data_IF_619254883785
#
_entry.id   IF_619254883785
#
_cell.length_a   1.000
_cell.length_b   1.000
_cell.length_c   1.000
_cell.angle_alpha   90.00
_cell.angle_beta   90.00
_cell.angle_gamma   90.00
#
_symmetry.space_group_name_H-M   'P 1'
#
loop_
_entity.id
_entity.type
_entity.pdbx_description
1 polymer ?
#
# COMPACT_ATOMS: atom_id res chain seq x y z
N UNK A 1 15.20 19.08 2.24
CA UNK A 1 13.97 18.12 3.12
C UNK A 1 14.88 16.56 3.67
N UNK A 2 14.10 16.17 4.90
CA UNK A 2 15.02 15.15 5.53
C UNK A 2 13.69 14.28 6.23
N UNK A 3 14.49 13.37 6.87
CA UNK A 3 13.76 12.59 7.94
C UNK A 3 13.87 13.17 9.40
N UNK A 4 13.30 13.88 10.24
CA UNK A 4 13.37 14.57 11.57
C UNK A 4 14.33 15.59 11.71
N UNK A 5 14.68 15.97 12.63
CA UNK A 5 15.50 17.09 13.07
C UNK A 5 17.18 16.65 12.38
N UNK A 6 17.39 15.69 13.11
CA UNK A 6 18.75 14.82 12.38
C UNK A 6 19.18 13.99 11.81
N UNK A 7 19.35 14.41 10.17
CA UNK A 7 20.00 13.53 9.39
C UNK A 7 20.71 13.95 8.46
N UNK A 8 21.92 13.21 8.57
CA UNK A 8 23.30 12.74 7.86
C UNK A 8 22.11 12.44 6.29
N UNK A 9 20.67 12.33 5.91
CA UNK A 9 20.03 11.61 5.03
C UNK A 9 19.56 13.05 4.63
N UNK A 10 20.14 14.12 3.71
CA UNK A 10 19.05 15.34 3.45
C UNK A 10 19.11 15.87 1.82
N UNK A 11 18.43 16.54 1.22
CA UNK A 11 18.33 16.73 -0.19
C UNK A 11 17.35 18.58 -0.62
N UNK A 12 17.76 18.88 -1.36
CA UNK A 12 17.30 20.46 -1.82
C UNK A 12 15.96 20.23 -2.05
N UNK A 13 15.28 19.17 -2.47
CA UNK A 13 13.98 18.96 -3.04
C UNK A 13 13.42 17.27 -2.45
N UNK A 14 12.42 17.67 -2.38
CA UNK A 14 11.21 16.22 -2.39
C UNK A 14 11.60 15.32 -3.01
N UNK A 15 11.47 15.72 -4.46
CA UNK A 15 11.57 14.69 -5.80
C UNK A 15 12.91 13.49 -5.41
N UNK A 16 14.07 14.54 -5.29
CA UNK A 16 15.34 14.35 -4.88
C UNK A 16 15.65 13.13 -3.31
N UNK A 17 14.89 13.85 -2.47
CA UNK A 17 14.86 13.15 -1.08
C UNK A 17 14.07 12.00 -1.36
N UNK A 18 13.05 11.67 -2.07
CA UNK A 18 12.81 10.33 -2.70
C UNK A 18 13.12 9.38 -3.32
N UNK A 19 13.92 10.12 -4.04
CA UNK A 19 14.59 9.11 -5.03
C UNK A 19 15.68 8.68 -4.37
N UNK A 20 16.66 9.15 -3.41
CA UNK A 20 17.91 8.72 -2.90
C UNK A 20 17.28 7.86 -1.65
N UNK A 21 16.13 8.10 -0.95
CA UNK A 21 15.12 6.70 -0.25
C UNK A 21 14.86 5.42 -0.85
N UNK A 22 14.67 5.79 -2.23
CA UNK A 22 14.57 4.73 -2.65
C UNK A 22 15.81 3.78 -3.06
N UNK A 23 16.57 4.84 -3.69
CA UNK A 23 17.77 3.74 -4.05
C UNK A 23 18.73 3.75 -2.53
N UNK A 24 18.39 4.04 -1.47
CA UNK A 24 19.31 3.42 -0.44
C UNK A 24 18.28 2.37 0.26
N UNK A 25 17.24 2.40 -0.05
CA UNK A 25 16.33 1.09 0.47
C UNK A 25 16.45 -0.22 -0.77
N UNK A 26 17.06 0.15 -1.85
CA UNK A 26 17.03 -0.92 -2.67
C UNK A 26 18.37 -1.81 -2.47
N UNK A 27 19.33 -0.89 -1.91
CA UNK A 27 20.46 -0.81 -1.83
C UNK A 27 20.96 -2.08 -0.70
N UNK A 28 19.93 -1.69 0.68
CA UNK A 28 20.47 -2.28 2.03
C UNK A 28 21.01 -1.02 2.70
N UNK A 29 21.95 -0.36 2.06
CA UNK A 29 22.86 0.58 2.97
C UNK A 29 22.37 1.22 3.87
N UNK A 30 21.29 1.82 3.89
CA UNK A 30 20.60 2.26 5.26
C UNK A 30 19.60 1.75 5.15
N UNK A 31 19.26 1.92 6.63
CA UNK A 31 18.22 1.37 7.66
C UNK A 31 17.37 2.53 7.95
N UNK A 32 16.12 2.56 7.90
CA UNK A 32 15.13 3.23 8.07
C UNK A 32 14.03 2.39 9.34
N UNK A 33 13.61 2.76 10.12
CA UNK A 33 12.68 2.74 11.14
C UNK A 33 11.58 3.09 11.21
N UNK A 34 10.21 2.62 11.27
CA UNK A 34 8.88 2.55 11.90
C UNK A 34 9.05 2.79 13.32
N UNK A 35 8.94 4.15 14.36
CA UNK A 35 7.87 4.22 15.41
C UNK A 35 6.91 3.77 15.59
N UNK A 36 6.38 2.34 15.69
CA UNK A 36 4.57 2.00 15.58
C UNK A 36 3.79 2.21 16.80
N UNK A 37 4.40 1.65 17.76
CA UNK A 37 4.09 1.58 19.14
C UNK A 37 5.47 0.86 19.81
N UNK A 38 5.45 1.91 21.32
CA UNK A 38 6.13 1.66 22.45
C UNK A 38 7.42 0.10 22.60
N UNK A 39 5.50 -0.58 22.99
CA UNK A 39 6.15 -1.77 23.45
C UNK A 39 6.51 -2.67 22.20
N UNK A 40 7.02 -2.67 21.04
CA UNK A 40 7.44 -3.14 19.68
C UNK A 40 8.55 -2.75 19.45
N UNK A 41 9.25 -1.97 20.25
CA UNK A 41 10.07 -1.16 19.54
C UNK A 41 10.55 -0.60 17.86
N UNK A 42 11.47 -0.21 17.84
CA UNK A 42 11.53 0.24 16.15
C UNK A 42 11.36 -0.51 14.74
N UNK A 43 10.95 -0.78 14.23
CA UNK A 43 10.54 -1.72 13.30
C UNK A 43 11.34 -0.98 11.76
N UNK A 44 12.27 -2.19 11.46
CA UNK A 44 13.00 -1.66 10.42
C UNK A 44 12.01 -1.77 9.22
N UNK A 45 12.59 -0.68 8.03
CA UNK A 45 11.60 -0.54 6.73
C UNK A 45 11.95 -0.54 5.47
N UNK A 46 11.74 -1.12 4.41
CA UNK A 46 12.39 -0.23 3.07
C UNK A 46 11.26 0.50 2.48
N UNK A 47 11.81 1.38 1.86
CA UNK A 47 11.53 2.46 1.36
C UNK A 47 10.78 2.29 -0.52
N UNK A 48 10.78 1.46 -0.83
CA UNK A 48 10.92 0.67 -2.36
C UNK A 48 10.06 1.22 -3.23
N UNK A 49 8.61 1.57 -3.10
CA UNK A 49 7.57 1.88 -3.87
C UNK A 49 6.62 3.10 -3.34
N UNK A 50 7.16 4.63 -3.75
CA UNK A 50 6.48 5.55 -3.34
C UNK A 50 5.02 6.08 -4.00
N UNK A 51 4.26 6.02 -3.85
CA UNK A 51 2.93 6.19 -3.45
C UNK A 51 2.41 7.53 -3.92
N UNK A 52 1.54 7.84 -5.05
CA UNK A 52 0.93 8.92 -4.85
C UNK A 52 0.12 9.46 -4.10
N UNK A 53 0.01 10.82 -3.77
CA UNK A 53 -0.68 11.01 -2.51
C UNK A 53 -2.38 11.40 -3.70
N UNK A 54 -2.12 11.29 -4.60
CA UNK A 54 -4.04 11.67 -5.48
C UNK A 54 -4.43 9.99 -5.82
N UNK A 55 -3.33 8.70 -5.60
CA UNK A 55 -3.85 7.34 -5.52
C UNK A 55 -4.61 7.24 -4.62
N UNK A 56 -5.60 7.08 -4.51
CA UNK A 56 -6.38 6.30 -3.87
C UNK A 56 -6.64 5.23 -3.47
N UNK A 57 -5.80 4.80 -2.03
CA UNK A 57 -5.55 3.75 -1.71
C UNK A 57 -6.66 2.72 -1.06
N UNK A 58 -6.77 1.67 -1.44
CA UNK A 58 -7.79 0.90 -0.69
C UNK A 58 -7.80 0.05 0.86
N UNK A 59 -8.67 -0.29 1.74
CA UNK A 59 -8.25 -0.11 2.98
C UNK A 59 -7.70 -1.84 3.15
N UNK A 60 -6.97 -1.95 4.13
CA UNK A 60 -6.45 -3.47 3.97
C UNK A 60 -8.24 -5.00 3.89
N UNK A 61 -9.06 -3.79 4.73
CA UNK A 61 -10.33 -4.79 4.47
C UNK A 61 -10.66 -4.84 3.22
N UNK A 62 -10.73 -4.54 2.69
CA UNK A 62 -10.97 -3.97 0.81
C UNK A 62 -10.10 -5.08 0.37
N UNK A 63 -8.73 -4.92 0.18
CA UNK A 63 -7.60 -5.87 -0.47
C UNK A 63 -7.85 -7.34 -0.05
N UNK A 64 -8.20 -7.89 1.26
CA UNK A 64 -8.39 -8.90 2.11
C UNK A 64 -9.39 -9.44 1.12
N UNK A 65 -10.69 -8.90 1.07
CA UNK A 65 -11.91 -8.81 0.53
C UNK A 65 -11.47 -9.38 -0.69
N UNK A 66 -11.00 -9.01 -1.62
CA UNK A 66 -10.65 -9.43 -3.04
C UNK A 66 -9.77 -10.63 -3.22
N UNK A 67 -8.72 -10.61 -1.94
CA UNK A 67 -8.02 -12.02 -2.28
C UNK A 67 -8.98 -12.95 -1.43
N UNK A 68 -9.89 -12.56 -0.44
CA UNK A 68 -10.78 -14.11 -0.39
C UNK A 68 -11.50 -14.34 -1.31
N UNK A 69 -12.31 -13.39 -2.20
CA UNK A 69 -13.36 -13.16 -3.46
C UNK A 69 -12.56 -14.56 -4.16
N UNK A 70 -11.23 -14.12 -4.75
CA UNK A 70 -10.93 -14.74 -5.78
C UNK A 70 -9.92 -15.95 -5.81
N UNK A 71 -9.29 -16.18 -4.19
CA UNK A 71 -9.24 -17.62 -3.86
C UNK A 71 -10.73 -18.72 -3.75
N UNK A 72 -11.79 -17.65 -2.98
CA UNK A 72 -13.26 -18.83 -2.99
C UNK A 72 -14.01 -18.94 -4.24
N UNK A 73 -13.33 -19.47 -5.21
CA UNK A 73 -14.48 -20.02 -6.76
C UNK A 73 -15.55 -20.13 -6.61
N UNK A 74 -16.20 -20.63 -5.78
CA UNK A 74 -17.47 -20.91 -5.30
C UNK A 74 -18.07 -20.22 -4.19
N UNK A 75 -19.06 -19.23 -4.76
CA UNK A 75 -19.48 -17.96 -4.26
C UNK A 75 -20.54 -18.97 -2.54
N UNK A 76 -21.07 -19.82 -3.38
CA UNK A 76 -21.78 -20.68 -1.99
C UNK A 76 -20.65 -20.92 -0.83
N UNK A 77 -19.72 -21.02 -0.77
CA UNK A 77 -18.44 -21.78 -0.18
C UNK A 77 -17.95 -20.47 0.90
N UNK A 78 -18.69 -19.15 0.63
CA UNK A 78 -17.96 -18.15 1.40
C UNK A 78 -18.90 -18.31 2.82
N UNK A 79 -20.20 -18.77 2.72
CA UNK A 79 -20.91 -18.96 4.22
C UNK A 79 -20.49 -19.99 4.91
N UNK A 80 -19.66 -20.59 4.66
CA UNK A 80 -18.63 -21.77 5.25
C UNK A 80 -17.37 -21.25 5.66
N UNK A 81 -17.50 -20.43 5.63
CA UNK A 81 -15.89 -19.86 6.21
C UNK A 81 -15.88 -19.52 7.79
N UNK A 82 -15.17 -19.82 8.45
CA UNK A 82 -14.85 -19.73 9.92
C UNK A 82 -14.61 -17.86 10.22
N UNK A 83 -15.33 -17.01 9.70
CA UNK A 83 -16.01 -15.54 10.06
C UNK A 83 -17.00 -15.29 10.87
N UNK A 84 -16.73 -14.26 11.64
CA UNK A 84 -17.74 -13.69 12.04
C UNK A 84 -19.17 -13.28 10.62
N UNK A 85 -20.82 -13.45 10.98
CA UNK A 85 -21.69 -12.91 10.03
C UNK A 85 -21.31 -11.62 9.67
N UNK A 86 -20.83 -10.45 10.42
CA UNK A 86 -20.84 -9.23 9.85
C UNK A 86 -19.58 -9.14 8.52
N UNK A 87 -18.61 -9.96 9.11
CA UNK A 87 -17.38 -9.61 7.49
C UNK A 87 -18.01 -11.35 6.46
N UNK A 88 -19.00 -11.92 6.47
CA UNK A 88 -19.99 -12.75 5.74
C UNK A 88 -20.78 -11.97 4.62
N UNK A 89 -21.47 -11.15 5.41
CA UNK A 89 -21.79 -9.95 4.92
C UNK A 89 -21.36 -9.42 4.40
N UNK A 90 -20.27 -8.46 4.52
CA UNK A 90 -19.41 -7.46 3.79
C UNK A 90 -19.11 -8.66 2.62
N UNK A 91 -18.25 -9.49 2.80
CA UNK A 91 -17.69 -10.51 1.63
C UNK A 91 -18.96 -10.62 0.20
N UNK A 92 -20.18 -10.55 0.80
CA UNK A 92 -21.31 -11.15 0.18
C UNK A 92 -21.60 -10.02 -0.77
N UNK A 93 -21.82 -8.68 -0.16
CA UNK A 93 -21.63 -7.60 -0.70
C UNK A 93 -21.59 -7.34 -2.46
N UNK A 94 -22.78 -6.97 -3.30
CA UNK A 94 -22.42 -6.82 -4.75
C UNK A 94 -21.82 -6.04 -5.20
N UNK A 95 -21.66 -4.89 -5.03
CA UNK A 95 -21.48 -3.55 -5.53
C UNK A 95 -19.71 -3.09 -5.25
N UNK A 96 -19.05 -4.17 -4.39
CA UNK A 96 -17.34 -4.24 -4.21
C UNK A 96 -16.20 -3.72 -5.14
N UNK A 97 -17.26 -3.56 -6.70
CA UNK A 97 -16.08 -3.41 -7.55
C UNK A 97 -16.23 -2.21 -8.07
N UNK A 98 -16.65 -1.24 -7.76
CA UNK A 98 -16.80 -0.38 -8.39
C UNK A 98 -15.60 0.83 -7.82
N UNK A 99 -14.39 0.30 -7.41
CA UNK A 99 -13.33 0.99 -7.24
C UNK A 99 -13.02 1.23 -8.75
N UNK A 100 -12.87 2.59 -9.45
CA UNK A 100 -11.92 2.67 -11.06
C UNK A 100 -11.37 2.18 -10.11
N UNK A 101 -10.38 1.14 -10.29
CA UNK A 101 -9.28 1.57 -11.37
C UNK A 101 -8.97 2.63 -12.51
N UNK A 102 -8.43 3.40 -11.61
CA UNK A 102 -8.06 5.05 -12.31
C UNK A 102 -6.95 4.30 -13.26
N UNK A 103 -6.87 3.82 -13.89
CA UNK A 103 -5.71 2.92 -14.66
C UNK A 103 -5.06 4.51 -15.15
N UNK A 104 -3.68 4.84 -14.47
CA UNK A 104 -2.96 5.97 -15.05
C UNK A 104 -2.68 6.37 -16.30
N UNK A 105 -4.14 7.10 -16.53
CA UNK A 105 -4.05 7.45 -17.66
C UNK A 105 -2.67 8.43 -18.69
N UNK A 106 -1.27 8.39 -17.62
CA UNK A 106 -0.94 9.14 -17.83
C UNK A 106 0.61 8.43 -18.98
N UNK A 107 -0.04 7.43 -19.68
CA UNK A 107 0.99 6.82 -20.73
C UNK A 107 -0.29 6.63 -22.01
N UNK A 108 -0.87 7.75 -22.49
CA UNK A 108 -0.94 7.97 -23.86
C UNK A 108 0.35 8.63 -24.46
N UNK A 109 1.27 8.06 -24.79
CA UNK A 109 2.05 8.98 -25.67
C UNK A 109 1.89 9.11 -27.09
N UNK A 110 1.24 10.27 -27.62
CA UNK A 110 0.66 10.74 -28.83
C UNK A 110 1.98 10.52 -29.76
N UNK A 111 1.79 9.72 -30.90
CA UNK A 111 2.04 9.44 -31.94
C UNK A 111 2.63 10.86 -32.70
N UNK A 112 3.61 11.72 -33.35
CA UNK A 112 3.39 12.61 -34.54
C UNK A 112 2.30 13.08 -35.26
#
# INVERSE_FOLDING_TARGET
>A
FSFGSYAKFKSQTITEFIEKAVEHSRSGRYLFFLHRRPEHGPMRVQLTNPVSRFKHVQSLQHMCRFVILKTVIRKDLIQTLPLPRRLLDYLNYRHCFSEQIEIDSSHVQMPE
#
